data_IF_746532666178
#
_entry.id   IF_746532666178
#
_cell.length_a   1.000
_cell.length_b   1.000
_cell.length_c   1.000
_cell.angle_alpha   90.00
_cell.angle_beta   90.00
_cell.angle_gamma   90.00
#
_symmetry.space_group_name_H-M   'P 1'
#
loop_
_entity.id
_entity.type
_entity.pdbx_description
1 polymer ?
#
# COMPACT_ATOMS: atom_id res chain seq x y z
N UNK A 1 12.00 18.53 -17.62
CA UNK A 1 12.28 18.45 -15.93
C UNK A 1 12.04 18.09 -14.76
N UNK A 2 11.44 18.93 -13.77
CA UNK A 2 10.81 18.78 -12.76
C UNK A 2 9.69 17.94 -12.52
N UNK A 3 8.74 18.26 -13.70
CA UNK A 3 7.73 17.50 -14.16
C UNK A 3 8.04 15.97 -14.20
N UNK A 4 8.59 15.60 -15.36
CA UNK A 4 9.58 13.99 -15.14
C UNK A 4 10.22 13.66 -13.86
N UNK A 5 10.52 14.13 -13.32
CA UNK A 5 11.47 13.71 -12.06
C UNK A 5 9.99 13.35 -11.38
N UNK A 6 8.99 14.29 -11.09
CA UNK A 6 7.64 13.84 -10.23
C UNK A 6 7.25 12.47 -10.63
N UNK A 7 7.07 12.58 -12.11
CA UNK A 7 6.06 11.21 -12.09
C UNK A 7 7.07 9.83 -12.29
N UNK A 8 8.64 10.09 -12.62
CA UNK A 8 9.34 9.05 -12.16
C UNK A 8 9.11 8.69 -10.76
N UNK A 9 9.28 9.97 -10.00
CA UNK A 9 8.90 9.41 -8.06
C UNK A 9 7.41 8.85 -7.84
N UNK A 10 6.48 9.05 -8.95
CA UNK A 10 5.05 8.52 -8.85
C UNK A 10 4.78 7.66 -9.66
N UNK A 11 5.23 7.02 -10.33
CA UNK A 11 5.44 5.94 -11.41
C UNK A 11 6.23 4.56 -10.55
N UNK A 12 6.80 5.27 -9.47
CA UNK A 12 7.27 3.94 -8.26
C UNK A 12 6.93 3.22 -7.76
N UNK A 13 4.98 3.78 -7.46
CA UNK A 13 4.50 3.60 -6.87
C UNK A 13 4.48 3.45 -5.43
N UNK A 14 3.62 3.71 -4.43
CA UNK A 14 3.52 3.50 -3.25
C UNK A 14 4.21 2.55 -2.49
N UNK A 15 4.43 1.40 -2.71
CA UNK A 15 5.40 0.39 -2.37
C UNK A 15 6.49 0.52 -2.21
N UNK A 16 7.31 1.38 -3.06
CA UNK A 16 8.68 1.53 -2.97
C UNK A 16 9.02 3.45 -2.82
N UNK A 17 7.62 4.40 -2.93
CA UNK A 17 8.00 5.92 -2.36
C UNK A 17 8.02 5.36 -0.54
N UNK A 18 6.74 4.90 -0.06
CA UNK A 18 6.91 4.94 0.81
C UNK A 18 7.85 4.33 1.95
N UNK A 19 9.25 3.04 2.22
CA UNK A 19 10.13 3.03 2.25
C UNK A 19 11.24 4.23 2.25
N UNK A 20 11.19 4.85 0.57
CA UNK A 20 12.42 5.84 0.31
C UNK A 20 12.33 7.24 1.48
N UNK A 21 11.25 7.87 1.59
CA UNK A 21 10.65 8.60 2.43
C UNK A 21 10.63 8.21 3.94
N UNK A 22 10.44 7.28 4.56
CA UNK A 22 10.88 6.49 5.74
C UNK A 22 11.96 6.66 5.85
N UNK A 23 13.27 6.18 5.11
CA UNK A 23 14.65 6.32 4.86
C UNK A 23 15.17 7.72 5.08
N UNK A 24 14.72 8.63 4.55
CA UNK A 24 14.84 10.17 4.45
C UNK A 24 14.75 10.77 5.46
N UNK A 25 13.51 10.69 5.76
CA UNK A 25 12.54 11.05 7.26
C UNK A 25 13.73 10.43 8.53
N UNK A 26 13.60 9.24 8.59
CA UNK A 26 15.06 8.64 9.43
C UNK A 26 16.19 9.37 10.05
N UNK A 27 16.43 9.49 8.63
CA UNK A 27 18.03 10.25 8.77
C UNK A 27 18.08 11.71 8.95
N UNK A 28 17.02 12.03 8.97
CA UNK A 28 16.73 13.68 9.32
C UNK A 28 16.41 13.50 10.68
N UNK A 29 15.91 12.21 11.38
CA UNK A 29 16.02 12.68 12.88
C UNK A 29 16.60 12.20 13.63
N UNK A 30 17.97 11.90 12.82
CA UNK A 30 19.49 11.82 13.16
C UNK A 30 19.91 10.15 13.57
N UNK A 31 19.26 9.19 12.97
CA UNK A 31 19.96 7.56 12.82
C UNK A 31 20.88 7.65 12.24
N UNK A 32 21.57 6.71 12.77
CA UNK A 32 22.50 6.37 11.80
C UNK A 32 22.14 5.58 10.23
N UNK A 33 23.45 5.87 9.90
CA UNK A 33 22.43 5.52 7.91
C UNK A 33 21.80 3.87 7.93
N UNK A 34 22.97 3.08 8.02
CA UNK A 34 22.50 1.55 8.79
C UNK A 34 20.86 1.91 9.45
N UNK A 35 20.46 1.70 10.35
CA UNK A 35 19.34 2.32 11.05
C UNK A 35 18.37 2.64 9.95
N UNK A 36 18.43 3.50 9.57
CA UNK A 36 17.64 3.89 8.55
C UNK A 36 17.30 3.03 7.45
N UNK A 37 18.36 2.45 6.25
CA UNK A 37 17.98 1.35 5.60
C UNK A 37 16.79 0.50 6.16
N UNK A 38 17.51 0.21 7.94
CA UNK A 38 16.71 -1.44 8.30
C UNK A 38 14.93 -0.36 8.46
N UNK A 39 15.14 0.37 8.97
CA UNK A 39 13.48 0.73 9.14
C UNK A 39 12.85 0.89 7.70
N UNK A 40 13.38 1.72 6.69
CA UNK A 40 12.69 1.55 5.51
C UNK A 40 12.31 -0.09 5.04
N UNK A 41 13.38 -0.79 4.91
CA UNK A 41 13.10 -2.30 4.83
C UNK A 41 11.90 -3.15 5.28
N UNK A 42 11.83 -2.63 6.86
CA UNK A 42 10.77 -3.04 7.41
C UNK A 42 9.52 -2.68 7.30
N UNK A 43 9.08 -1.34 7.26
CA UNK A 43 7.94 -0.80 6.56
C UNK A 43 7.90 -1.55 4.85
N UNK A 44 8.70 -1.22 4.84
CA UNK A 44 8.45 -1.80 3.01
C UNK A 44 7.82 -3.57 3.05
N UNK A 45 8.42 -4.30 4.11
CA UNK A 45 8.17 -5.82 4.11
C UNK A 45 6.76 -5.96 4.57
N UNK A 46 6.23 -5.08 5.50
CA UNK A 46 5.48 -4.81 6.32
C UNK A 46 4.20 -4.30 5.25
N UNK A 47 4.31 -3.53 4.03
CA UNK A 47 3.63 -3.08 3.31
C UNK A 47 3.00 -4.19 2.19
N UNK A 48 4.14 -4.83 1.82
CA UNK A 48 3.95 -6.34 1.11
C UNK A 48 3.01 -7.18 1.85
N UNK A 49 3.52 -7.62 3.06
CA UNK A 49 2.54 -8.60 3.65
C UNK A 49 1.22 -7.90 3.67
N UNK A 50 0.84 -6.54 3.76
CA UNK A 50 -0.66 -6.17 4.01
C UNK A 50 -1.51 -6.43 2.83
N UNK A 51 -0.69 -5.77 2.05
CA UNK A 51 -1.22 -6.26 0.43
C UNK A 51 -1.72 -7.68 -0.26
N UNK A 52 -0.43 -8.42 0.54
CA UNK A 52 -1.09 -10.24 0.39
C UNK A 52 -1.77 -10.76 0.70
N UNK A 53 -2.63 -10.31 1.99
CA UNK A 53 -3.29 -10.80 3.11
C UNK A 53 -4.70 -9.90 2.53
N UNK A 54 -4.44 -9.00 2.06
CA UNK A 54 -5.77 -8.19 1.52
C UNK A 54 -6.31 -8.74 0.44
N UNK A 55 -5.41 -9.13 -0.76
CA UNK A 55 -5.81 -9.55 -1.55
C UNK A 55 -6.41 -11.16 -1.50
N UNK A 56 -5.48 -11.52 -1.04
CA UNK A 56 -6.12 -13.39 -0.37
C UNK A 56 -7.56 -13.00 0.19
N UNK A 57 -8.05 -11.54 1.05
CA UNK A 57 -9.38 -11.52 1.61
C UNK A 57 -10.37 -11.49 0.36
N UNK A 58 -9.65 -10.53 -0.26
CA UNK A 58 -10.54 -10.08 -1.47
C UNK A 58 -11.21 -11.43 -2.76
N UNK A 59 -10.03 -12.16 -2.55
CA UNK A 59 -10.11 -13.32 -3.49
C UNK A 59 -11.23 -14.46 -2.90
N UNK A 60 -10.92 -14.24 -1.41
CA UNK A 60 -11.76 -15.62 -0.67
C UNK A 60 -12.93 -14.92 -0.86
N UNK A 61 -13.67 -13.65 0.16
CA UNK A 61 -14.70 -13.05 0.79
C UNK A 61 -15.36 -12.58 -0.35
N UNK A 62 -14.72 -11.15 -1.24
CA UNK A 62 -15.20 -10.37 -2.44
C UNK A 62 -16.98 -11.47 -2.98
N UNK A 63 -16.53 -12.82 -3.47
CA UNK A 63 -17.60 -13.51 -4.18
C UNK A 63 -18.69 -13.76 -3.21
N UNK A 64 -18.23 -14.07 -1.93
CA UNK A 64 -19.58 -13.92 -0.84
C UNK A 64 -20.09 -12.72 -0.50
N UNK A 65 -19.21 -11.38 -0.32
CA UNK A 65 -19.73 -10.19 -0.31
C UNK A 65 -20.69 -9.82 -1.42
N UNK A 66 -20.44 -10.22 -2.70
CA UNK A 66 -21.18 -9.94 -3.93
C UNK A 66 -22.49 -10.75 -3.58
N UNK A 67 -22.36 -12.08 -3.45
CA UNK A 67 -23.32 -12.87 -3.39
C UNK A 67 -24.53 -12.45 -2.34
N UNK A 68 -24.00 -11.76 -0.60
CA UNK A 68 -25.14 -11.03 0.02
C UNK A 68 -25.92 -9.90 -0.36
N UNK A 69 -24.61 -9.15 -1.31
CA UNK A 69 -25.50 -7.92 -1.30
C UNK A 69 -26.43 -8.11 -2.75
N UNK A 70 -26.45 -8.81 -3.87
CA UNK A 70 -27.05 -9.83 -4.38
C UNK A 70 -28.64 -10.14 -4.14
N UNK A 71 -28.52 -11.13 -2.81
CA UNK A 71 -29.69 -11.57 -1.74
C UNK A 71 -30.26 -10.75 -1.37
N UNK A 72 -29.51 -9.72 -0.73
CA UNK A 72 -30.10 -8.66 0.14
C UNK A 72 -30.86 -7.07 -1.08
N UNK A 73 -30.78 -7.45 -2.19
CA UNK A 73 -31.15 -6.49 -3.07
C UNK A 73 -31.04 -5.10 -3.00
N UNK A 74 -29.11 -5.15 -2.58
CA UNK A 74 -28.35 -3.77 -2.28
C UNK A 74 -27.76 -3.71 -3.77
N UNK A 75 -27.88 -2.49 -4.67
CA UNK A 75 -26.50 -2.15 -4.97
C UNK A 75 -25.79 -2.06 -4.70
N UNK A 76 -24.73 -2.78 -4.20
CA UNK A 76 -23.39 -2.18 -3.62
C UNK A 76 -22.17 -2.71 -5.25
N UNK A 77 -21.26 -1.30 -5.39
CA UNK A 77 -20.43 -2.00 -6.65
C UNK A 77 -19.02 -1.73 -5.59
N UNK A 78 -18.72 -1.21 -4.70
CA UNK A 78 -17.45 -0.71 -4.31
C UNK A 78 -17.48 -1.89 -2.93
N UNK A 79 -16.11 -2.26 -3.03
CA UNK A 79 -15.32 -2.93 -1.63
C UNK A 79 -14.13 -2.04 -0.74
N UNK A 80 -14.67 -1.34 -0.20
CA UNK A 80 -13.55 -0.57 0.39
C UNK A 80 -12.82 -1.58 1.62
N UNK A 81 -12.02 -1.15 0.74
CA UNK A 81 -10.39 -2.11 1.56
C UNK A 81 -9.42 -1.00 2.78
N UNK A 82 -9.92 0.45 2.48
CA UNK A 82 -8.99 1.75 3.36
C UNK A 82 -8.09 1.83 2.42
N UNK A 83 -7.79 3.10 2.92
CA UNK A 83 -6.09 3.61 2.42
C UNK A 83 -4.79 2.96 2.21
N UNK A 84 -4.63 2.49 3.53
CA UNK A 84 -3.20 1.67 3.46
C UNK A 84 -3.27 -0.03 2.68
N UNK A 85 -4.82 -0.59 2.42
CA UNK A 85 -4.82 -1.60 1.46
C UNK A 85 -4.76 -1.33 0.34
N UNK A 86 -5.41 -0.09 -0.16
CA UNK A 86 -5.34 0.26 -1.64
C UNK A 86 -4.02 1.14 -1.65
N UNK A 87 -3.43 1.82 -1.28
CA UNK A 87 -1.82 2.32 -1.79
C UNK A 87 -0.91 1.43 -2.53
N UNK A 88 -1.06 -0.21 -2.06
CA UNK A 88 -0.12 -0.84 -2.81
C UNK A 88 -0.84 -1.96 -4.09
N UNK A 89 -1.96 -1.29 -4.40
CA UNK A 89 -2.80 -1.67 -5.02
C UNK A 89 -2.86 -0.94 -6.45
N UNK A 90 -2.61 0.85 -6.54
CA UNK A 90 -3.07 1.50 -7.21
C UNK A 90 -1.51 1.98 -7.44
#
# INVERSE_FOLDING_TARGET
MFSEVMRYILDLGPTVMLPIVIIIFSKILGMKAGDCFKAGLHIGIGFVGIGLVIGLMLDSIGPAAKAMAENFDLNLHVVDVGWPGSSPMT
#
